data_IF_548602756931
#
_entry.id   IF_548602756931
#
_cell.length_a   1.000
_cell.length_b   1.000
_cell.length_c   1.000
_cell.angle_alpha   90.00
_cell.angle_beta   90.00
_cell.angle_gamma   90.00
#
_symmetry.space_group_name_H-M   'P 1'
#
loop_
_entity.id
_entity.type
_entity.pdbx_description
1 polymer ?
#
# COMPACT_ATOMS: atom_id res chain seq x y z
N UNK A 1 -68.93 -40.18 -1.64
CA UNK A 1 -68.27 -38.63 -1.95
C UNK A 1 -66.74 -38.81 -1.37
N UNK A 2 -66.02 -38.52 -2.61
CA UNK A 2 -64.61 -38.80 -1.86
C UNK A 2 -64.05 -36.73 -2.33
N UNK A 3 -63.79 -36.62 -1.24
CA UNK A 3 -62.90 -35.58 -0.73
C UNK A 3 -61.70 -35.00 -1.74
N UNK A 4 -60.84 -34.80 -2.74
CA UNK A 4 -59.89 -34.64 -3.29
C UNK A 4 -59.13 -33.49 -2.66
N UNK A 5 -58.18 -33.53 -1.40
CA UNK A 5 -57.66 -32.34 -0.86
C UNK A 5 -56.36 -32.19 -1.58
N UNK A 6 -55.98 -31.24 -2.52
CA UNK A 6 -55.00 -30.35 -3.39
C UNK A 6 -54.32 -29.92 -2.16
N UNK A 7 -53.00 -30.01 -2.01
CA UNK A 7 -52.10 -29.52 -1.63
C UNK A 7 -51.02 -28.78 -2.29
N UNK A 8 -51.45 -27.83 -2.27
CA UNK A 8 -50.51 -26.82 -3.07
C UNK A 8 -49.15 -26.40 -1.84
N UNK A 9 -47.91 -27.05 -2.65
CA UNK A 9 -46.80 -26.65 -2.03
C UNK A 9 -46.20 -25.32 -2.09
N UNK A 10 -46.54 -24.24 -1.70
CA UNK A 10 -45.52 -23.01 -1.92
C UNK A 10 -44.00 -22.88 -1.98
N UNK A 11 -43.93 -23.11 -3.65
CA UNK A 11 -42.44 -22.83 -3.73
C UNK A 11 -41.33 -21.45 -3.48
N UNK A 12 -40.87 -21.41 -2.30
CA UNK A 12 -39.92 -20.57 -1.87
C UNK A 12 -38.72 -20.38 -2.77
N UNK A 13 -39.14 -19.22 -3.60
CA UNK A 13 -37.83 -18.40 -4.74
C UNK A 13 -36.55 -18.16 -3.69
N UNK A 14 -35.75 -18.89 -3.83
CA UNK A 14 -34.86 -18.11 -2.55
C UNK A 14 -33.79 -17.64 -4.04
N UNK A 15 -33.99 -16.03 -3.76
CA UNK A 15 -33.14 -15.38 -4.47
C UNK A 15 -31.99 -14.94 -3.95
N UNK A 16 -30.73 -16.03 -3.98
CA UNK A 16 -29.87 -15.98 -3.58
C UNK A 16 -29.25 -14.52 -4.12
N UNK A 17 -28.53 -13.30 -3.27
CA UNK A 17 -27.90 -12.32 -4.15
C UNK A 17 -26.60 -12.75 -4.17
N UNK A 18 -26.47 -12.69 -5.53
CA UNK A 18 -25.30 -12.69 -5.95
C UNK A 18 -24.26 -11.29 -6.15
N UNK A 19 -24.55 -10.80 -5.23
CA UNK A 19 -23.81 -8.97 -4.97
C UNK A 19 -22.26 -9.57 -4.55
N UNK A 20 -20.84 -9.71 -4.40
CA UNK A 20 -19.39 -9.28 -4.33
C UNK A 20 -18.85 -9.83 -5.49
N UNK A 21 -19.18 -10.81 -6.50
CA UNK A 21 -18.55 -11.37 -7.32
C UNK A 21 -17.51 -10.74 -8.59
N UNK A 22 -18.82 -9.59 -9.18
CA UNK A 22 -18.80 -9.03 -10.05
C UNK A 22 -17.34 -7.38 -9.86
N UNK A 23 -17.32 -6.90 -8.74
CA UNK A 23 -16.28 -5.80 -8.24
C UNK A 23 -14.84 -6.87 -8.38
N UNK A 24 -14.70 -8.33 -7.98
CA UNK A 24 -13.28 -8.48 -8.24
C UNK A 24 -13.09 -8.68 -10.02
N UNK A 25 -13.20 -7.84 -10.59
CA UNK A 25 -12.09 -7.43 -11.98
C UNK A 25 -11.00 -7.93 -11.65
N UNK A 26 -10.25 -8.73 -12.49
CA UNK A 26 -8.69 -9.44 -11.86
C UNK A 26 -7.90 -8.03 -12.19
N UNK A 27 -7.63 -7.62 -10.83
CA UNK A 27 -6.50 -6.73 -10.16
C UNK A 27 -5.07 -6.81 -11.37
N UNK A 28 -4.61 -5.81 -11.85
CA UNK A 28 -3.22 -6.00 -12.56
C UNK A 28 -2.23 -6.32 -11.53
N UNK A 29 -1.39 -7.37 -12.29
CA UNK A 29 -0.39 -7.91 -11.51
C UNK A 29 0.47 -6.64 -11.28
N UNK A 30 1.40 -6.51 -10.45
CA UNK A 30 2.60 -5.64 -9.70
C UNK A 30 3.52 -5.83 -11.14
N UNK A 31 4.09 -4.49 -11.90
CA UNK A 31 5.38 -4.19 -12.61
C UNK A 31 6.59 -4.47 -11.73
N UNK A 32 7.08 -5.01 -12.64
CA UNK A 32 8.84 -5.04 -12.00
C UNK A 32 9.25 -3.76 -12.64
N UNK A 33 9.73 -3.25 -11.32
CA UNK A 33 10.94 -1.84 -11.03
C UNK A 33 11.71 -2.15 -12.60
N UNK A 34 12.00 -0.72 -13.36
CA UNK A 34 12.71 -0.76 -14.24
C UNK A 34 13.94 0.20 -13.95
N UNK A 35 15.05 0.76 -14.70
CA UNK A 35 15.89 1.09 -14.02
C UNK A 35 15.43 2.89 -14.85
N UNK A 36 14.56 2.70 -15.73
CA UNK A 36 14.13 4.21 -15.99
C UNK A 36 13.30 4.20 -15.68
N UNK A 37 12.18 3.75 -14.34
CA UNK A 37 11.00 3.98 -13.96
C UNK A 37 11.59 5.48 -12.92
N UNK A 38 10.27 6.08 -13.35
CA UNK A 38 11.08 7.72 -12.10
C UNK A 38 9.37 7.94 -11.08
N UNK A 39 9.60 8.65 -10.33
CA UNK A 39 8.58 8.53 -9.22
C UNK A 39 7.19 9.55 -9.66
N UNK A 40 6.68 9.46 -9.29
CA UNK A 40 5.57 10.23 -9.90
C UNK A 40 5.45 12.07 -9.07
N UNK A 41 5.70 11.89 -8.00
CA UNK A 41 6.05 13.33 -7.21
C UNK A 41 7.39 13.85 -7.26
N UNK A 42 8.43 13.04 -7.60
CA UNK A 42 10.12 13.41 -7.08
C UNK A 42 10.58 13.61 -8.77
N UNK A 43 9.81 12.87 -9.46
CA UNK A 43 10.23 13.15 -10.99
C UNK A 43 12.07 12.24 -11.51
N UNK A 44 12.52 12.06 -10.16
CA UNK A 44 13.70 11.32 -9.79
C UNK A 44 13.78 9.45 -10.62
N UNK A 45 14.51 8.96 -10.98
CA UNK A 45 14.55 7.71 -10.55
C UNK A 45 14.62 6.92 -9.77
N UNK A 46 13.73 5.94 -9.51
CA UNK A 46 13.41 5.22 -8.45
C UNK A 46 14.49 4.71 -7.76
N UNK A 47 15.26 3.60 -8.44
CA UNK A 47 16.46 2.67 -7.67
C UNK A 47 17.85 3.63 -7.30
N UNK A 48 17.56 4.54 -7.47
CA UNK A 48 18.62 5.83 -6.97
C UNK A 48 18.05 5.87 -5.50
N UNK A 49 17.11 5.66 -5.22
CA UNK A 49 16.43 5.93 -3.65
C UNK A 49 16.73 4.63 -2.60
N UNK A 50 16.93 4.85 -1.35
CA UNK A 50 16.93 3.64 -1.02
C UNK A 50 15.40 3.36 0.04
N UNK A 51 15.17 2.34 0.60
CA UNK A 51 13.93 1.94 1.30
C UNK A 51 13.03 1.81 0.39
N UNK A 52 11.62 1.04 0.82
CA UNK A 52 10.63 0.48 0.33
C UNK A 52 9.92 1.71 -0.95
N UNK A 53 9.46 0.78 -2.00
CA UNK A 53 8.33 1.55 -3.13
C UNK A 53 7.36 0.84 -3.03
N UNK A 54 6.60 2.14 -3.85
CA UNK A 54 4.69 2.07 -4.38
C UNK A 54 4.76 1.86 -5.62
N UNK A 55 3.87 1.38 -6.11
CA UNK A 55 3.21 1.11 -7.06
C UNK A 55 1.65 1.25 -7.16
N UNK A 56 1.23 2.46 -7.72
CA UNK A 56 -0.47 2.76 -7.93
C UNK A 56 -0.86 2.32 -9.27
N UNK A 57 -1.77 0.80 -9.51
CA UNK A 57 -2.16 1.15 -10.74
C UNK A 57 -3.69 1.57 -10.76
N UNK A 58 -4.08 2.34 -12.11
CA UNK A 58 -4.69 3.21 -12.07
C UNK A 58 -6.01 2.87 -13.03
N UNK A 59 -7.61 3.14 -13.07
CA UNK A 59 -8.07 2.64 -14.00
C UNK A 59 -7.83 3.46 -15.44
N UNK A 60 -7.41 3.14 -16.67
CA UNK A 60 -7.18 2.97 -17.72
C UNK A 60 -5.79 3.35 -18.21
N UNK A 61 -5.15 3.26 -17.39
CA UNK A 61 -3.19 3.34 -17.53
C UNK A 61 -2.95 2.38 -17.41
N UNK A 62 -1.91 1.86 -18.45
CA UNK A 62 -1.09 0.52 -18.99
C UNK A 62 0.00 0.73 -17.83
N UNK A 63 0.59 1.63 -17.97
CA UNK A 63 1.50 1.66 -16.49
C UNK A 63 1.08 2.19 -15.03
N UNK A 64 1.70 1.79 -14.17
CA UNK A 64 1.50 2.76 -12.58
C UNK A 64 2.60 3.57 -12.34
N UNK A 65 1.67 4.43 -11.23
CA UNK A 65 2.30 5.55 -11.14
C UNK A 65 3.59 5.17 -10.46
N UNK A 66 4.61 5.44 -10.49
CA UNK A 66 5.80 5.05 -8.70
C UNK A 66 6.19 5.90 -7.90
N UNK A 67 6.13 5.41 -6.60
CA UNK A 67 6.72 6.25 -5.75
C UNK A 67 8.14 5.56 -5.07
N UNK A 68 8.97 6.50 -5.05
CA UNK A 68 10.35 6.25 -4.13
C UNK A 68 9.76 5.97 -2.71
N UNK A 69 8.88 6.30 -2.29
CA UNK A 69 8.57 6.21 -0.36
C UNK A 69 7.12 5.62 -0.36
N UNK A 70 7.18 4.34 0.16
CA UNK A 70 5.76 3.68 0.35
C UNK A 70 4.75 5.16 1.13
N UNK A 71 5.29 5.68 2.28
CA UNK A 71 4.45 6.74 2.58
C UNK A 71 4.18 7.19 1.30
N UNK A 72 4.28 8.27 0.31
CA UNK A 72 3.87 8.80 -0.77
C UNK A 72 2.74 8.51 -1.08
N UNK A 73 2.87 6.84 -2.00
CA UNK A 73 1.96 5.97 -2.35
C UNK A 73 0.32 6.01 -1.23
N UNK A 74 1.15 5.86 -0.21
CA UNK A 74 -0.43 5.67 0.91
C UNK A 74 -0.94 7.14 0.85
N UNK A 75 0.07 8.45 0.84
CA UNK A 75 -0.13 9.57 0.56
C UNK A 75 -1.20 10.09 -0.73
N UNK A 76 -0.86 9.55 -1.81
CA UNK A 76 -1.50 9.46 -3.17
C UNK A 76 -2.82 8.51 -3.20
N UNK A 77 -2.78 7.77 -1.99
CA UNK A 77 -4.19 6.53 -1.98
C UNK A 77 -5.25 7.60 -0.92
N UNK A 78 -4.71 8.46 -0.20
CA UNK A 78 -5.69 8.75 1.42
C UNK A 78 -5.90 10.26 0.47
N UNK A 79 -5.38 10.67 -0.48
CA UNK A 79 -5.64 12.53 -1.15
C UNK A 79 -6.87 12.22 -1.59
N UNK A 80 -7.64 13.58 -2.17
CA UNK A 80 -8.62 13.26 -2.94
C UNK A 80 -8.64 13.96 -4.09
N UNK A 81 -6.99 13.94 -4.43
CA UNK A 81 -6.08 14.67 -5.83
C UNK A 81 -5.81 13.07 -6.60
N UNK A 82 -6.93 12.60 -7.11
CA UNK A 82 -6.15 11.14 -7.64
C UNK A 82 -6.28 11.38 -9.18
N UNK A 83 -5.78 10.98 -10.33
CA UNK A 83 -6.13 10.89 -11.53
C UNK A 83 -6.62 10.17 -12.08
N UNK A 84 -7.25 8.97 -11.78
CA UNK A 84 -8.33 7.87 -11.94
C UNK A 84 -8.56 7.01 -10.81
N UNK A 85 -9.61 6.04 -11.22
CA UNK A 85 -9.56 5.48 -9.58
C UNK A 85 -8.65 4.67 -9.82
N UNK A 86 -8.52 3.79 -8.43
CA UNK A 86 -7.09 3.20 -7.86
C UNK A 86 -7.84 1.73 -7.77
N UNK A 87 -7.01 1.21 -8.96
CA UNK A 87 -7.27 -0.43 -8.79
C UNK A 87 -6.65 -1.24 -7.75
N UNK A 88 -5.19 -1.27 -7.96
CA UNK A 88 -4.79 -1.62 -6.31
C UNK A 88 -3.47 -0.50 -6.40
N UNK A 89 -2.72 -1.01 -5.07
CA UNK A 89 -1.72 -0.22 -4.34
C UNK A 89 -0.82 -1.39 -4.22
N UNK A 90 0.26 -1.75 -4.58
CA UNK A 90 1.77 -2.58 -4.32
C UNK A 90 2.58 -1.68 -3.62
N UNK A 91 2.91 -2.51 -2.62
CA UNK A 91 4.15 -1.82 -1.39
C UNK A 91 5.40 -2.91 -1.61
N UNK A 92 6.77 -2.98 -1.39
CA UNK A 92 7.48 -3.73 -1.45
C UNK A 92 7.85 -4.62 0.03
N UNK A 93 7.91 -5.62 0.08
CA UNK A 93 7.85 -6.54 1.31
C UNK A 93 9.53 -6.50 1.99
N UNK A 94 9.15 -5.72 2.89
CA UNK A 94 10.75 -5.36 3.60
C UNK A 94 11.16 -6.69 4.17
N UNK A 95 10.01 -7.60 4.69
CA UNK A 95 10.10 -8.80 5.43
C UNK A 95 11.19 -9.43 4.39
N UNK A 96 10.82 -9.84 2.82
CA UNK A 96 11.70 -10.48 2.08
C UNK A 96 12.80 -9.75 1.18
N UNK A 97 13.37 -8.43 1.44
CA UNK A 97 14.17 -7.34 0.90
C UNK A 97 15.21 -7.88 1.40
N UNK A 98 16.36 -7.96 0.51
CA UNK A 98 17.87 -7.91 0.87
C UNK A 98 18.16 -7.34 1.85
N UNK A 99 17.82 -6.29 1.91
CA UNK A 99 17.97 -4.73 2.87
C UNK A 99 17.61 -3.57 2.73
N UNK A 100 17.17 -2.76 3.38
CA UNK A 100 17.01 -1.49 2.76
C UNK A 100 17.09 -0.32 1.80
N UNK A 101 18.40 -1.22 1.36
CA UNK A 101 18.85 -0.55 0.39
C UNK A 101 18.75 -1.09 -1.57
N UNK A 102 18.52 -2.17 -0.81
CA UNK A 102 17.95 -3.32 -1.60
C UNK A 102 16.45 -3.95 -2.02
N UNK A 103 15.47 -3.34 -1.57
CA UNK A 103 14.23 -3.89 -1.57
C UNK A 103 13.43 -4.69 -2.24
N UNK A 104 14.42 -4.80 -3.88
CA UNK A 104 13.75 -6.03 -5.09
C UNK A 104 12.98 -4.85 -5.70
N UNK A 105 13.45 -5.63 -6.99
CA UNK A 105 12.72 -4.66 -7.90
C UNK A 105 11.00 -5.54 -8.44
N UNK A 106 11.00 -6.56 -8.07
CA UNK A 106 10.13 -7.65 -8.24
C UNK A 106 9.10 -8.41 -7.33
N UNK A 107 9.66 -7.41 -5.77
CA UNK A 107 8.70 -7.93 -4.55
C UNK A 107 8.50 -7.07 -4.10
N UNK A 108 6.96 -7.41 -4.64
CA UNK A 108 5.67 -6.73 -4.41
C UNK A 108 4.61 -7.65 -3.45
N UNK A 109 3.65 -6.39 -2.85
CA UNK A 109 2.74 -7.25 -2.13
C UNK A 109 1.54 -6.56 -2.33
N UNK A 110 0.38 -6.50 -2.21
CA UNK A 110 -0.69 -5.86 -2.04
C UNK A 110 -1.26 -5.09 -1.20
N UNK A 111 -1.05 -3.80 -1.43
CA UNK A 111 -1.05 -2.86 0.14
C UNK A 111 -2.21 -3.07 1.29
N UNK A 112 -3.55 -3.83 0.90
CA UNK A 112 -4.14 -4.28 1.59
C UNK A 112 -3.86 -5.32 2.23
N UNK A 113 -3.36 -5.92 2.44
CA UNK A 113 -3.07 -7.43 2.95
C UNK A 113 -1.60 -7.74 3.85
N UNK A 114 -1.18 -5.88 3.55
CA UNK A 114 0.11 -5.73 4.01
C UNK A 114 0.01 -5.91 5.64
N UNK A 115 1.31 -5.90 6.83
CA UNK A 115 1.43 -4.86 7.89
C UNK A 115 2.40 -3.90 7.52
N UNK A 116 2.06 -3.05 8.49
CA UNK A 116 3.56 -1.99 8.47
C UNK A 116 3.49 -1.47 9.60
N UNK A 117 4.96 -1.24 9.54
CA UNK A 117 5.29 -0.57 11.07
C UNK A 117 5.62 1.29 10.51
N UNK A 118 4.64 2.25 11.76
CA UNK A 118 4.36 3.06 11.46
C UNK A 118 5.33 3.84 12.58
N UNK A 119 6.15 5.04 12.74
CA UNK A 119 6.65 5.85 13.75
C UNK A 119 7.59 5.21 13.99
N UNK A 120 8.83 4.31 13.28
CA UNK A 120 9.72 3.79 13.30
C UNK A 120 11.10 5.24 12.90
N UNK A 121 12.40 4.76 13.13
CA UNK A 121 13.46 6.00 12.69
C UNK A 121 13.66 5.52 11.31
N UNK A 122 12.92 4.44 10.44
CA UNK A 122 13.65 4.43 9.76
C UNK A 122 13.26 5.95 8.33
N UNK A 123 14.34 6.20 7.72
CA UNK A 123 14.07 7.01 6.53
C UNK A 123 13.94 6.73 5.16
N UNK A 124 12.80 7.07 4.39
CA UNK A 124 12.46 6.88 3.38
C UNK A 124 13.83 7.37 2.53
N UNK A 125 13.46 7.05 0.86
CA UNK A 125 14.70 7.81 -0.48
C UNK A 125 14.42 9.12 -0.42
N UNK A 126 13.31 9.59 -0.25
CA UNK A 126 13.54 11.41 0.00
C UNK A 126 13.57 12.43 1.25
N UNK A 127 13.83 10.89 2.11
CA UNK A 127 14.85 11.79 3.19
C UNK A 127 13.48 11.88 4.50
N UNK A 128 12.15 11.71 4.10
CA UNK A 128 11.00 11.57 5.01
C UNK A 128 10.78 10.21 5.81
N UNK A 129 10.36 10.31 7.11
CA UNK A 129 9.76 9.25 8.00
C UNK A 129 8.93 8.25 7.10
N UNK A 130 10.04 7.04 7.18
CA UNK A 130 9.19 5.91 6.14
C UNK A 130 8.08 5.08 6.98
N UNK A 131 7.16 4.07 6.36
CA UNK A 131 6.56 3.44 6.28
C UNK A 131 6.92 1.86 5.96
N UNK A 132 7.04 1.27 6.80
CA UNK A 132 7.82 -0.40 6.48
C UNK A 132 6.64 -1.41 5.77
N UNK A 133 6.60 -2.14 5.38
CA UNK A 133 5.28 -2.55 4.72
C UNK A 133 6.18 -4.24 4.84
N UNK A 134 5.36 -4.90 5.33
CA UNK A 134 5.64 -6.53 5.47
C UNK A 134 4.71 -7.54 5.43
N UNK A 135 4.74 -8.57 4.73
CA UNK A 135 3.67 -9.83 4.57
C UNK A 135 3.70 -10.79 5.70
N UNK A 136 4.54 -10.86 6.54
CA UNK A 136 4.80 -11.78 7.74
C UNK A 136 4.90 -10.28 9.07
N UNK A 137 3.41 -10.74 9.83
CA UNK A 137 3.28 -9.43 11.32
C UNK A 137 4.80 -9.78 12.37
N UNK A 138 4.98 -11.40 12.23
CA UNK A 138 6.33 -11.59 12.91
C UNK A 138 7.19 -10.46 12.47
N UNK A 139 7.81 -10.29 11.24
CA UNK A 139 9.16 -9.78 10.64
C UNK A 139 8.47 -8.44 10.73
N UNK A 140 7.18 -7.73 10.87
CA UNK A 140 6.94 -6.97 11.49
C UNK A 140 7.16 -6.20 12.84
N UNK A 141 6.76 -7.29 13.77
CA UNK A 141 6.93 -6.58 15.45
C UNK A 141 8.26 -6.67 15.57
N UNK A 142 9.44 -7.77 14.75
CA UNK A 142 10.64 -7.74 15.04
C UNK A 142 11.52 -6.47 14.42
N UNK A 143 10.98 -5.69 13.15
CA UNK A 143 11.66 -4.62 13.00
C UNK A 143 11.17 -3.03 13.46
N UNK A 144 9.59 -3.33 14.48
CA UNK A 144 9.41 -2.63 15.16
C UNK A 144 10.22 -2.31 16.20
N UNK A 145 10.16 -3.74 16.87
CA UNK A 145 11.18 -3.87 18.32
C UNK A 145 12.67 -3.18 18.54
N UNK A 146 13.57 -3.39 16.67
CA UNK A 146 14.59 -2.85 16.62
C UNK A 146 14.40 -1.55 16.35
N UNK A 147 13.70 -0.93 15.24
CA UNK A 147 13.44 0.71 15.06
C UNK A 147 12.77 1.47 15.79
N UNK A 148 11.83 1.26 16.44
CA UNK A 148 10.29 1.79 17.15
C UNK A 148 9.28 1.27 16.20
N UNK A 149 8.34 2.44 16.60
CA UNK A 149 7.43 2.31 15.80
C UNK A 149 5.90 1.29 16.21
N UNK A 150 4.98 1.50 15.15
CA UNK A 150 3.97 0.77 16.28
C UNK A 150 3.52 -0.21 14.73
N UNK A 151 3.20 -1.30 14.88
CA UNK A 151 2.44 -2.53 13.64
C UNK A 151 1.12 -2.52 13.22
N UNK A 152 0.96 -1.92 12.33
CA UNK A 152 -0.54 -1.88 12.09
C UNK A 152 -1.11 -2.19 10.75
N UNK A 153 -2.14 -2.25 10.34
CA UNK A 153 -2.67 -2.62 9.07
C UNK A 153 -3.31 -1.29 8.36
N UNK A 154 -3.40 -1.29 6.66
CA UNK A 154 -3.57 0.03 6.19
C UNK A 154 -5.12 0.98 6.38
N UNK A 155 -5.97 0.04 7.20
CA UNK A 155 -6.71 0.75 7.69
C UNK A 155 -6.55 1.54 9.01
N UNK A 156 -5.46 1.21 9.36
CA UNK A 156 -5.23 2.28 10.92
C UNK A 156 -4.19 3.07 10.40
N UNK A 157 -3.60 3.14 9.49
CA UNK A 157 -3.00 4.44 9.29
C UNK A 157 -4.08 5.71 8.79
N UNK A 158 -3.69 6.77 9.06
CA UNK A 158 -4.53 8.13 9.39
C UNK A 158 -4.18 8.67 7.74
N UNK A 159 -5.44 9.44 7.30
CA UNK A 159 -4.75 10.50 6.23
C UNK A 159 -3.54 11.51 6.89
N UNK A 160 -3.75 12.21 7.97
CA UNK A 160 -3.22 12.47 8.86
C UNK A 160 -1.44 12.76 9.00
N UNK A 161 -1.58 10.75 9.22
CA UNK A 161 0.06 10.30 9.33
C UNK A 161 0.46 10.48 7.67
N UNK A 162 0.04 10.75 6.66
CA UNK A 162 0.82 10.48 5.12
C UNK A 162 0.66 11.63 4.74
N UNK A 163 -0.25 12.36 4.59
CA UNK A 163 -0.21 13.71 4.41
C UNK A 163 0.26 15.19 5.41
N UNK A 164 0.82 15.21 6.51
CA UNK A 164 1.07 16.20 7.47
C UNK A 164 2.31 16.65 6.20
N UNK A 165 2.49 17.80 6.82
CA UNK A 165 4.12 18.21 6.52
C UNK A 165 5.17 17.38 7.28
N UNK A 166 6.09 17.28 6.56
CA UNK A 166 7.95 16.26 7.53
C UNK A 166 8.28 17.57 7.96
N UNK A 167 8.64 17.40 8.69
CA UNK A 167 9.62 18.46 9.12
C UNK A 167 11.19 17.54 9.20
N UNK A 168 12.19 18.38 8.43
CA UNK A 168 13.22 17.66 8.26
C UNK A 168 13.74 18.34 9.92
N UNK A 169 14.96 17.34 10.51
CA UNK A 169 15.44 17.84 11.13
C UNK A 169 16.64 19.01 10.48
N UNK A 170 16.61 20.31 10.76
CA UNK A 170 17.62 21.05 10.56
C UNK A 170 18.95 21.01 11.39
N UNK A 171 19.74 20.06 10.79
CA UNK A 171 21.04 20.77 11.76
C UNK A 171 21.35 22.33 11.51
N UNK A 172 20.44 22.77 12.48
CA UNK A 172 21.65 24.10 13.15
C UNK A 172 22.79 23.80 14.26
N UNK A 173 23.66 23.46 13.68
CA UNK A 173 24.80 24.14 13.79
C UNK A 173 25.40 25.71 13.91
N UNK A 174 24.27 26.44 14.77
CA UNK A 174 24.64 27.70 15.01
C UNK A 174 26.51 27.87 15.29
N UNK A 175 26.87 28.14 14.22
CA UNK A 175 28.53 28.78 14.48
C UNK A 175 28.36 29.83 15.51
N UNK A 176 28.49 29.32 16.76
CA UNK A 176 28.85 30.59 17.70
C UNK A 176 30.37 31.33 17.15
N UNK A 177 30.79 32.08 16.59
CA UNK A 177 31.61 32.85 17.17
C UNK A 177 31.22 33.88 17.86
#
# INVERSE_FOLDING_TARGET
MKHLLTFLLPLALVAGCKEDEAAQGNLPDPMVLTEDAAGHYCQMVILEHQGPKAQVHLEGFPAPLWFSQVRDGLAYLKSPEQSAEIRVLYVNDMGEAASWFEPGADNWIDAKIAYYVVGSDAVGGMGAPEIAPFSDPAKAEEFAGARGGEVMRLSGISAETVLSPVEFATNQEEASE
#
